data_IF_014853632434
#
_entry.id   IF_014853632434
#
_cell.length_a   1.000
_cell.length_b   1.000
_cell.length_c   1.000
_cell.angle_alpha   90.00
_cell.angle_beta   90.00
_cell.angle_gamma   90.00
#
_symmetry.space_group_name_H-M   'P 1'
#
loop_
_entity.id
_entity.type
_entity.pdbx_description
1 polymer ?
#
# COMPACT_ATOMS: atom_id res chain seq x y z
N UNK A 1 8.20 -4.49 57.60
CA UNK A 1 9.67 -4.57 57.12
C UNK A 1 10.32 -5.55 56.14
N UNK A 2 8.83 -5.85 55.20
CA UNK A 2 9.45 -7.19 54.04
C UNK A 2 9.16 -6.11 52.59
N UNK A 3 8.09 -5.49 52.45
CA UNK A 3 7.42 -4.73 51.41
C UNK A 3 8.50 -4.21 50.57
N UNK A 4 8.95 -3.03 51.57
CA UNK A 4 10.11 -2.16 51.24
C UNK A 4 11.39 -2.94 50.70
N UNK A 5 11.80 -3.93 51.26
CA UNK A 5 12.84 -4.48 50.21
C UNK A 5 12.82 -5.26 49.44
N UNK A 6 11.84 -6.29 49.18
CA UNK A 6 11.25 -6.75 47.64
C UNK A 6 11.46 -5.56 46.60
N UNK A 7 10.54 -4.37 46.85
CA UNK A 7 10.61 -3.52 45.89
C UNK A 7 12.28 -2.78 45.62
N UNK A 8 13.15 -2.93 46.92
CA UNK A 8 14.53 -2.51 46.40
C UNK A 8 15.00 -3.20 45.68
N UNK A 9 15.22 -4.56 46.04
CA UNK A 9 15.48 -5.60 45.49
C UNK A 9 15.21 -5.67 44.12
N UNK A 10 13.90 -5.77 43.60
CA UNK A 10 13.27 -5.60 42.30
C UNK A 10 13.90 -4.61 41.06
N UNK A 11 14.16 -3.23 42.03
CA UNK A 11 14.64 -1.97 41.39
C UNK A 11 15.92 -2.22 40.87
N UNK A 12 16.60 -2.95 41.84
CA UNK A 12 18.19 -2.98 41.33
C UNK A 12 18.89 -4.01 40.48
N UNK A 13 17.92 -5.20 40.33
CA UNK A 13 17.64 -6.18 39.24
C UNK A 13 17.14 -5.64 38.07
N UNK A 14 16.63 -4.74 38.38
CA UNK A 14 15.96 -4.26 36.85
C UNK A 14 17.37 -2.93 36.32
N UNK A 15 17.89 -2.35 37.28
CA UNK A 15 18.73 -1.69 36.65
C UNK A 15 19.90 -2.35 36.60
N UNK A 16 20.14 -3.53 37.08
CA UNK A 16 21.82 -4.57 37.04
C UNK A 16 21.65 -4.78 35.64
N UNK A 17 20.57 -5.40 35.03
CA UNK A 17 19.68 -6.04 34.05
C UNK A 17 19.65 -5.37 32.94
N UNK A 18 19.84 -3.83 32.95
CA UNK A 18 19.73 -2.74 32.09
C UNK A 18 20.96 -2.45 31.90
N UNK A 19 22.15 -2.51 32.74
CA UNK A 19 23.36 -1.67 32.56
C UNK A 19 24.23 -3.31 32.08
N UNK A 20 23.76 -4.38 32.31
CA UNK A 20 24.91 -5.28 31.76
C UNK A 20 24.08 -5.60 30.46
N UNK A 21 22.92 -5.55 30.10
CA UNK A 21 22.04 -5.57 28.81
C UNK A 21 22.91 -4.50 28.00
N UNK A 22 22.86 -3.70 28.15
CA UNK A 22 23.17 -2.52 27.18
C UNK A 22 25.07 -1.78 27.18
N UNK A 23 25.58 -2.33 28.29
CA UNK A 23 26.80 -3.08 28.09
C UNK A 23 27.26 -3.89 26.92
N UNK A 24 26.93 -4.83 27.32
CA UNK A 24 26.95 -6.14 25.98
C UNK A 24 27.12 -6.08 24.75
N UNK A 25 25.77 -5.30 24.14
CA UNK A 25 25.35 -4.74 23.04
C UNK A 25 26.18 -3.89 22.69
N UNK A 26 26.65 -2.83 23.33
CA UNK A 26 27.86 -1.97 23.55
C UNK A 26 29.31 -2.23 23.25
N UNK A 27 29.43 -3.44 23.36
CA UNK A 27 30.90 -3.59 23.14
C UNK A 27 31.02 -4.73 21.78
N UNK A 28 29.50 -5.78 22.09
CA UNK A 28 29.42 -6.36 20.79
C UNK A 28 29.22 -5.48 19.33
N UNK A 29 28.88 -3.99 19.26
CA UNK A 29 28.92 -3.30 18.42
C UNK A 29 30.15 -2.70 18.39
N UNK A 30 30.80 -2.47 19.40
CA UNK A 30 32.03 -2.18 19.31
C UNK A 30 33.80 -2.76 18.59
N UNK A 31 33.36 -4.34 19.10
CA UNK A 31 34.17 -5.17 18.52
C UNK A 31 33.94 -4.95 16.79
N UNK A 32 32.29 -5.49 16.71
CA UNK A 32 32.20 -5.78 14.91
C UNK A 32 32.56 -4.28 14.36
N UNK A 33 32.65 -3.31 14.80
CA UNK A 33 33.51 -2.05 13.81
C UNK A 33 35.33 -1.96 13.72
N UNK A 34 35.61 -2.59 14.65
CA UNK A 34 37.54 -3.34 14.50
C UNK A 34 37.93 -4.16 13.54
N UNK A 35 36.63 -4.86 13.39
CA UNK A 35 37.57 -6.18 12.23
C UNK A 35 37.71 -5.34 10.76
N UNK A 36 38.25 -5.11 10.24
CA UNK A 36 38.40 -4.90 8.67
C UNK A 36 37.30 -6.03 8.24
N UNK A 37 36.11 -5.88 7.72
CA UNK A 37 34.90 -6.12 7.45
C UNK A 37 35.84 -6.24 5.46
N UNK A 38 36.50 -7.86 5.15
CA UNK A 38 37.02 -7.45 4.16
C UNK A 38 35.76 -7.18 3.40
N UNK A 39 36.12 -5.81 2.71
CA UNK A 39 34.71 -5.51 1.60
C UNK A 39 34.19 -6.45 0.82
N UNK A 40 33.21 -7.34 1.53
CA UNK A 40 32.69 -8.53 0.31
C UNK A 40 32.29 -7.47 -0.57
N UNK A 41 32.55 -8.49 -1.97
CA UNK A 41 31.82 -7.85 -3.42
C UNK A 41 30.36 -7.71 -3.22
N UNK A 42 29.96 -6.17 -3.15
CA UNK A 42 28.49 -6.63 -2.79
C UNK A 42 27.82 -7.46 -4.35
N UNK A 43 27.38 -8.62 -4.03
CA UNK A 43 26.79 -9.80 -4.94
C UNK A 43 25.55 -8.68 -5.17
N UNK A 44 25.97 -8.29 -6.46
CA UNK A 44 24.98 -7.60 -7.43
C UNK A 44 23.32 -8.27 -7.14
N UNK A 45 22.58 -6.91 -7.02
CA UNK A 45 21.34 -7.19 -6.29
C UNK A 45 20.25 -7.25 -7.70
N UNK A 46 19.68 -8.02 -8.09
CA UNK A 46 18.37 -7.74 -8.59
C UNK A 46 17.88 -6.55 -8.51
N UNK A 47 17.53 -6.03 -9.87
CA UNK A 47 16.79 -4.78 -9.83
C UNK A 47 15.21 -5.26 -9.35
N UNK A 48 14.45 -4.48 -8.75
CA UNK A 48 13.23 -4.46 -7.97
C UNK A 48 12.28 -3.78 -8.86
N UNK A 49 10.77 -4.12 -8.53
CA UNK A 49 9.80 -3.59 -9.00
C UNK A 49 8.78 -3.34 -8.09
N UNK A 50 8.22 -2.09 -7.98
CA UNK A 50 7.66 -1.65 -6.94
C UNK A 50 6.52 -0.96 -7.30
N UNK A 51 5.50 -0.53 -6.25
CA UNK A 51 4.37 0.08 -7.15
C UNK A 51 3.49 -0.34 -8.43
N UNK A 52 3.56 -1.43 -9.01
CA UNK A 52 3.24 -1.66 -10.18
C UNK A 52 1.93 -1.81 -9.98
N UNK A 53 1.00 -0.88 -10.63
CA UNK A 53 -0.06 -0.51 -11.67
C UNK A 53 -0.28 -0.10 -13.10
N UNK A 54 -1.73 -0.87 -13.01
CA UNK A 54 -1.95 -0.79 -14.25
C UNK A 54 -2.84 0.22 -14.48
N UNK A 55 -3.07 0.45 -16.14
CA UNK A 55 -3.99 1.55 -16.59
C UNK A 55 -5.26 1.39 -16.83
N UNK A 56 -6.33 2.28 -16.31
CA UNK A 56 -7.58 2.10 -16.40
C UNK A 56 -8.10 1.42 -17.11
N UNK A 57 -7.71 1.09 -18.80
CA UNK A 57 -8.07 0.09 -19.91
C UNK A 57 -7.16 -0.78 -19.85
N UNK A 58 -6.73 -0.99 -18.89
CA UNK A 58 -5.36 -2.02 -18.77
C UNK A 58 -4.16 -2.63 -20.07
N UNK A 59 -4.02 -1.85 -20.72
CA UNK A 59 -3.05 -1.30 -21.89
C UNK A 59 -1.76 -1.55 -21.52
N UNK A 60 -1.26 -0.80 -20.25
CA UNK A 60 -0.16 -0.37 -19.74
C UNK A 60 0.28 -0.74 -18.16
N UNK A 61 1.18 -0.50 -17.90
CA UNK A 61 1.67 -0.70 -16.63
C UNK A 61 2.22 0.29 -15.96
N UNK A 62 2.40 1.03 -15.52
CA UNK A 62 3.39 1.27 -14.58
C UNK A 62 4.34 1.04 -13.01
N UNK A 63 5.27 1.09 -12.75
CA UNK A 63 6.08 0.80 -11.83
C UNK A 63 7.06 1.91 -11.63
N UNK A 64 7.69 1.53 -10.37
CA UNK A 64 8.94 1.88 -9.78
C UNK A 64 10.18 0.98 -9.89
N UNK A 65 10.86 1.03 -10.86
CA UNK A 65 11.97 0.04 -10.77
C UNK A 65 13.35 0.90 -10.15
N UNK A 66 13.72 -0.19 -9.32
CA UNK A 66 14.85 -0.17 -8.22
C UNK A 66 16.09 -0.76 -8.09
N UNK A 67 16.99 -0.30 -9.14
CA UNK A 67 18.36 -0.95 -9.85
C UNK A 67 19.62 -0.59 -8.74
N UNK A 68 19.72 0.07 -8.01
CA UNK A 68 20.37 0.60 -7.24
C UNK A 68 19.82 0.92 -5.90
N UNK A 69 19.92 -0.42 -4.87
CA UNK A 69 18.84 -0.19 -3.54
C UNK A 69 19.07 1.43 -2.57
N UNK A 70 20.19 2.01 -2.57
CA UNK A 70 20.47 3.04 -2.06
C UNK A 70 20.56 4.71 -2.85
N UNK A 71 20.38 4.53 -4.04
CA UNK A 71 21.48 5.52 -5.07
C UNK A 71 20.72 5.85 -6.35
N UNK A 72 19.91 4.61 -6.60
CA UNK A 72 19.01 5.13 -7.86
C UNK A 72 17.73 4.45 -8.27
N UNK A 73 16.58 4.94 -8.44
CA UNK A 73 15.81 4.51 -8.87
C UNK A 73 14.91 4.81 -10.22
N UNK A 74 14.11 4.81 -11.03
CA UNK A 74 13.08 4.97 -11.99
C UNK A 74 11.81 4.84 -12.35
N UNK A 75 10.96 5.71 -12.78
CA UNK A 75 9.78 5.62 -13.25
C UNK A 75 9.85 4.63 -14.62
N UNK A 76 9.35 3.69 -14.77
CA UNK A 76 9.44 2.84 -16.14
C UNK A 76 7.50 2.71 -16.24
N UNK A 77 7.49 3.01 -17.52
CA UNK A 77 5.72 2.91 -18.20
C UNK A 77 5.99 1.41 -19.16
N UNK A 78 5.28 0.58 -19.31
CA UNK A 78 5.79 -1.05 -20.00
C UNK A 78 4.18 -0.82 -20.58
N UNK A 79 4.24 -1.54 -22.31
CA UNK A 79 3.41 -2.18 -23.18
C UNK A 79 3.38 -3.81 -22.95
N UNK A 80 2.64 -4.31 -22.21
CA UNK A 80 3.09 -5.36 -21.78
C UNK A 80 2.01 -6.31 -23.06
N UNK A 81 1.83 -5.87 -24.47
CA UNK A 81 1.32 -6.53 -25.90
C UNK A 81 2.66 -6.45 -26.60
N UNK A 82 3.38 -5.57 -26.40
CA UNK A 82 4.72 -5.64 -27.37
C UNK A 82 6.64 -5.85 -26.47
N UNK A 83 5.63 -5.89 -25.19
CA UNK A 83 7.34 -5.95 -24.60
C UNK A 83 8.32 -4.55 -24.38
N UNK A 84 7.60 -3.84 -25.12
CA UNK A 84 8.34 -3.20 -24.87
C UNK A 84 8.14 -1.36 -23.30
N UNK A 85 9.47 -1.28 -22.81
CA UNK A 85 9.39 -0.18 -21.78
C UNK A 85 10.64 0.65 -21.79
N UNK A 86 10.15 2.08 -21.08
CA UNK A 86 10.77 2.94 -21.30
C UNK A 86 11.20 3.58 -20.13
N UNK A 87 12.27 4.20 -19.18
CA UNK A 87 12.73 4.53 -18.19
C UNK A 87 12.73 6.22 -17.86
N UNK A 88 12.59 6.29 -16.81
CA UNK A 88 12.74 7.86 -16.68
C UNK A 88 13.48 7.82 -15.13
N UNK A 89 14.60 7.97 -15.14
CA UNK A 89 15.39 8.36 -14.21
C UNK A 89 15.04 9.00 -13.04
N UNK A 90 14.78 8.92 -11.83
CA UNK A 90 14.47 9.83 -10.69
C UNK A 90 15.32 10.85 -10.33
N UNK A 91 16.05 11.77 -9.39
CA UNK A 91 17.20 12.36 -9.26
C UNK A 91 17.74 11.45 -8.67
N UNK A 92 18.99 11.55 -8.40
CA UNK A 92 20.14 10.71 -7.42
C UNK A 92 19.66 10.87 -6.30
N UNK A 93 19.40 9.71 -5.15
CA UNK A 93 18.87 9.81 -4.02
C UNK A 93 17.83 9.75 -3.86
N UNK A 94 16.99 9.97 -4.56
CA UNK A 94 15.34 10.12 -4.23
C UNK A 94 15.12 8.83 -5.32
N UNK A 95 13.47 8.77 -4.79
CA UNK A 95 12.62 7.79 -5.33
C UNK A 95 11.58 8.32 -5.82
N UNK A 96 10.98 7.80 -7.09
CA UNK A 96 9.47 8.39 -7.81
C UNK A 96 8.70 6.89 -7.35
N UNK A 97 7.67 7.13 -6.36
CA UNK A 97 7.23 5.93 -6.01
C UNK A 97 5.37 6.04 -7.00
N UNK A 98 5.27 5.05 -7.93
CA UNK A 98 3.64 5.50 -8.85
C UNK A 98 2.88 4.76 -7.57
N UNK A 99 1.92 5.60 -7.76
CA UNK A 99 0.96 5.39 -6.01
C UNK A 99 -0.52 5.04 -7.49
N UNK A 100 -0.78 5.55 -8.69
CA UNK A 100 -2.08 5.45 -8.97
C UNK A 100 -2.00 5.78 -10.43
N UNK A 101 -2.77 4.77 -11.36
CA UNK A 101 -3.15 5.89 -12.85
C UNK A 101 -4.41 6.53 -12.48
N UNK A 102 -4.32 7.82 -13.29
CA UNK A 102 -5.47 8.98 -13.59
C UNK A 102 -6.16 8.42 -14.57
N UNK A 103 -7.60 8.81 -14.39
CA UNK A 103 -8.28 8.73 -15.89
C UNK A 103 -8.02 9.20 -17.04
N UNK A 104 -7.66 10.12 -17.08
CA UNK A 104 -6.48 11.07 -18.21
C UNK A 104 -5.43 10.28 -18.64
N UNK A 105 -4.90 9.31 -18.05
CA UNK A 105 -3.60 8.21 -18.53
C UNK A 105 -2.57 8.86 -17.90
N UNK A 106 -2.46 9.83 -17.25
CA UNK A 106 -0.71 10.30 -16.90
C UNK A 106 -1.16 9.57 -14.98
N UNK A 107 0.23 9.53 -14.15
CA UNK A 107 0.63 8.69 -13.41
C UNK A 107 0.21 10.13 -12.08
N UNK A 108 -0.02 9.77 -11.02
CA UNK A 108 0.58 9.98 -9.42
C UNK A 108 1.14 9.73 -9.37
N UNK A 109 2.45 10.12 -8.46
CA UNK A 109 3.94 9.61 -7.88
C UNK A 109 3.97 10.31 -6.89
N UNK A 110 4.54 9.42 -5.49
CA UNK A 110 5.45 10.16 -4.68
C UNK A 110 6.86 10.02 -4.70
N UNK A 111 7.15 11.22 -4.47
CA UNK A 111 8.51 11.48 -4.29
C UNK A 111 9.15 11.52 -3.14
N UNK A 112 9.76 10.66 -2.61
CA UNK A 112 10.46 10.41 -1.65
C UNK A 112 12.18 10.13 -1.34
N UNK A 113 12.80 10.58 -0.28
CA UNK A 113 14.18 10.72 -0.39
C UNK A 113 14.74 9.45 -0.05
N UNK A 114 15.98 8.62 -0.72
CA UNK A 114 16.26 7.48 -0.51
C UNK A 114 17.54 8.04 0.31
N UNK A 115 18.48 6.79 1.78
CA UNK A 115 19.74 7.28 2.09
C UNK A 115 20.57 7.32 0.79
N UNK A 116 21.28 9.07 1.42
CA UNK A 116 22.07 9.97 0.62
C UNK A 116 21.66 10.81 -0.72
N UNK A 117 20.74 11.29 -0.33
CA UNK A 117 20.62 12.42 -1.73
C UNK A 117 21.64 13.19 -2.05
N UNK A 118 22.36 13.28 -3.23
CA UNK A 118 23.22 14.12 -3.79
C UNK A 118 22.46 14.91 -4.70
N UNK A 119 21.12 15.05 -5.15
CA UNK A 119 20.42 15.57 -5.68
C UNK A 119 19.93 16.63 -5.39
N UNK A 120 19.42 18.04 -5.55
CA UNK A 120 18.52 18.86 -5.31
C UNK A 120 16.96 18.10 -5.66
N UNK A 121 16.40 17.99 -5.35
CA UNK A 121 15.05 17.90 -5.12
C UNK A 121 14.32 17.55 -3.83
N UNK A 122 12.65 18.19 -4.29
CA UNK A 122 12.47 18.29 -3.24
C UNK A 122 10.73 16.93 -3.15
N UNK A 123 10.46 16.60 -2.00
CA UNK A 123 9.60 15.02 -1.39
C UNK A 123 8.56 15.99 -1.65
N UNK A 124 7.41 14.89 -1.71
CA UNK A 124 5.67 15.57 -2.45
C UNK A 124 5.39 14.91 -3.31
N UNK A 125 4.05 15.30 -3.97
CA UNK A 125 3.33 14.31 -5.04
C UNK A 125 3.73 14.97 -6.00
N UNK A 126 3.30 14.60 -7.26
CA UNK A 126 3.41 14.70 -8.02
C UNK A 126 2.59 14.39 -9.29
N UNK A 127 2.58 14.90 -10.68
CA UNK A 127 1.33 13.69 -11.46
C UNK A 127 2.62 14.25 -12.93
N UNK A 128 2.46 12.86 -13.39
CA UNK A 128 3.68 12.70 -14.60
C UNK A 128 2.24 12.37 -15.60
N UNK A 129 2.58 13.57 -16.55
CA UNK A 129 2.24 12.64 -18.17
C UNK A 129 2.87 11.35 -18.65
N UNK A 130 2.07 10.67 -19.52
CA UNK A 130 2.34 9.56 -20.23
C UNK A 130 2.42 9.26 -21.84
N UNK A 131 2.83 9.58 -22.48
CA UNK A 131 2.90 9.45 -24.07
C UNK A 131 3.31 7.62 -24.32
N UNK A 132 1.35 7.12 -24.33
CA UNK A 132 1.44 5.84 -24.75
C UNK A 132 1.68 5.16 -25.91
N UNK A 133 2.44 5.68 -26.66
CA UNK A 133 2.48 5.58 -27.95
C UNK A 133 4.41 5.55 -28.16
N UNK A 134 4.85 5.81 -27.04
CA UNK A 134 6.22 5.62 -27.04
C UNK A 134 6.84 5.46 -25.34
N UNK A 135 5.52 4.70 -24.79
CA UNK A 135 6.00 4.33 -23.32
C UNK A 135 6.61 5.07 -22.26
N UNK A 136 6.61 6.27 -22.45
CA UNK A 136 7.54 7.31 -21.80
C UNK A 136 6.62 8.03 -20.84
N UNK A 137 7.18 8.32 -19.94
CA UNK A 137 6.57 9.61 -18.65
C UNK A 137 7.59 10.99 -19.06
N UNK A 138 6.70 11.70 -19.01
CA UNK A 138 6.78 13.33 -18.91
C UNK A 138 7.28 13.77 -18.03
N UNK A 139 7.41 15.38 -17.99
CA UNK A 139 8.21 16.24 -16.81
C UNK A 139 7.13 15.88 -15.34
N UNK A 140 7.54 15.69 -14.22
CA UNK A 140 7.00 15.50 -13.41
C UNK A 140 6.31 17.27 -12.86
N UNK A 141 5.00 17.62 -12.48
CA UNK A 141 4.91 18.91 -11.86
C UNK A 141 4.34 18.25 -10.90
N UNK A 142 4.56 19.24 -9.47
CA UNK A 142 3.90 18.95 -8.79
C UNK A 142 2.73 19.30 -8.38
N UNK A 143 1.53 18.75 -8.08
CA UNK A 143 0.52 18.81 -7.41
C UNK A 143 0.87 19.82 -7.22
N UNK A 144 -0.31 20.81 -7.21
CA UNK A 144 -0.44 22.32 -6.35
C UNK A 144 -1.16 21.80 -5.51
N UNK A 145 -0.46 21.78 -4.08
CA UNK A 145 -1.06 21.60 -2.47
C UNK A 145 -1.39 23.23 -2.91
N UNK A 146 -3.15 23.19 -2.57
CA UNK A 146 -3.60 24.40 -1.31
C UNK A 146 -2.51 24.63 -0.20
N UNK A 147 -2.52 25.61 0.45
CA UNK A 147 -1.75 25.88 2.05
C UNK A 147 -2.46 24.54 2.79
N UNK A 148 -1.58 23.36 3.22
CA UNK A 148 -2.88 22.86 4.13
C UNK A 148 -2.25 23.43 5.62
N UNK A 149 -3.19 23.29 6.56
CA UNK A 149 -3.37 23.88 8.07
C UNK A 149 -2.00 23.80 8.52
N UNK A 150 -1.75 25.22 9.62
CA UNK A 150 -0.22 24.74 9.86
C UNK A 150 0.04 23.66 10.77
N UNK A 151 1.18 23.09 10.88
CA UNK A 151 1.68 21.67 11.21
C UNK A 151 0.90 20.46 10.58
N UNK A 152 0.40 20.66 9.78
CA UNK A 152 -0.17 19.53 8.91
C UNK A 152 0.44 19.05 7.48
N UNK A 153 1.48 17.79 7.75
CA UNK A 153 2.40 17.39 6.62
C UNK A 153 1.76 16.08 5.54
N UNK A 154 1.78 16.10 4.63
CA UNK A 154 1.54 15.02 3.65
C UNK A 154 2.14 13.46 4.15
N UNK A 155 1.67 12.64 4.18
CA UNK A 155 1.90 11.05 4.04
C UNK A 155 1.77 11.01 2.81
N UNK A 156 0.81 10.99 2.16
CA UNK A 156 0.22 10.64 0.68
C UNK A 156 -0.76 11.25 0.76
N UNK A 157 -1.54 10.54 -1.00
CA UNK A 157 -2.40 11.12 -1.82
C UNK A 157 -2.94 9.92 -2.71
N UNK A 158 -4.37 10.39 -3.45
CA UNK A 158 -4.73 9.71 -3.92
C UNK A 158 -5.89 10.81 -5.43
N UNK A 159 -6.09 10.49 -6.32
CA UNK A 159 -6.88 11.22 -7.41
C UNK A 159 -8.29 10.67 -7.13
N UNK A 160 -9.49 11.06 -6.33
CA UNK A 160 -10.75 10.71 -6.47
C UNK A 160 -11.27 10.50 -7.72
N UNK A 161 -12.73 9.45 -8.06
CA UNK A 161 -13.46 9.19 -8.73
C UNK A 161 -13.94 10.58 -9.59
N UNK A 162 -13.61 11.92 -8.97
CA UNK A 162 -14.23 13.12 -9.54
C UNK A 162 -13.77 13.81 -9.52
N UNK A 163 -11.80 13.19 -9.76
CA UNK A 163 -10.75 13.85 -10.30
C UNK A 163 -10.02 14.89 -9.28
N UNK A 164 -10.82 14.98 -7.76
CA UNK A 164 -10.30 15.84 -6.84
C UNK A 164 -9.38 14.47 -6.27
N UNK A 165 -7.73 15.54 -5.68
CA UNK A 165 -7.02 15.29 -4.96
C UNK A 165 -7.69 14.97 -3.35
N UNK A 166 -7.32 13.88 -2.96
CA UNK A 166 -7.62 13.17 -1.46
C UNK A 166 -6.04 13.54 -0.60
N UNK A 167 -5.95 14.31 0.19
CA UNK A 167 -4.46 14.05 1.15
C UNK A 167 -4.84 13.23 2.40
N UNK A 168 -3.60 12.43 2.70
CA UNK A 168 -3.88 12.32 3.86
C UNK A 168 -2.57 12.93 4.60
N UNK A 169 -2.80 13.21 5.88
CA UNK A 169 -1.39 14.19 6.65
C UNK A 169 -0.66 13.19 7.86
N UNK A 170 -0.20 13.24 8.03
CA UNK A 170 0.94 12.77 9.26
C UNK A 170 0.76 12.84 10.35
N UNK A 171 0.26 13.85 10.95
CA UNK A 171 0.06 14.43 12.02
C UNK A 171 -1.27 13.12 13.21
N UNK A 172 -1.56 12.80 13.95
CA UNK A 172 -1.94 12.12 14.90
C UNK A 172 -3.37 13.01 15.83
N UNK A 173 -4.16 12.79 15.69
CA UNK A 173 -5.33 12.20 14.56
C UNK A 173 -5.12 12.71 13.11
N UNK A 174 -4.64 11.06 12.54
CA UNK A 174 -4.67 11.63 10.80
C UNK A 174 -6.19 12.18 10.74
N UNK A 175 -5.65 13.54 9.50
CA UNK A 175 -6.82 13.98 8.78
C UNK A 175 -6.68 13.88 7.18
N UNK A 176 -7.87 13.51 6.96
CA UNK A 176 -8.19 13.08 5.54
C UNK A 176 -8.50 14.67 4.47
N UNK A 177 -7.75 15.40 3.83
CA UNK A 177 -8.40 16.57 3.12
C UNK A 177 -8.63 16.66 1.51
N UNK A 178 -9.67 16.94 1.23
CA UNK A 178 -9.76 17.50 0.31
C UNK A 178 -9.40 18.50 -0.72
N UNK A 179 -8.56 18.47 -1.96
CA UNK A 179 -7.75 19.51 -2.29
C UNK A 179 -8.45 20.11 -3.46
N UNK A 180 -9.11 21.70 -3.44
CA UNK A 180 -9.61 22.31 -4.58
C UNK A 180 -8.85 23.87 -4.35
N UNK A 181 -8.12 23.97 -4.60
CA UNK A 181 -7.26 25.24 -4.61
C UNK A 181 -7.16 25.77 -3.00
N UNK A 182 -8.23 24.97 -1.86
CA UNK A 182 -7.25 25.28 -0.50
C UNK A 182 -7.69 23.78 -0.05
N UNK A 183 -7.05 23.50 0.92
CA UNK A 183 -7.76 22.02 1.88
C UNK A 183 -8.96 22.33 2.55
N UNK A 184 -9.50 21.19 2.27
CA UNK A 184 -10.84 21.46 3.04
C UNK A 184 -10.90 19.97 3.63
N UNK A 185 -10.95 19.70 4.97
CA UNK A 185 -10.74 18.59 6.08
C UNK A 185 -12.21 17.85 5.43
N UNK A 186 -12.44 16.29 5.60
CA UNK A 186 -12.91 15.39 5.51
C UNK A 186 -13.72 14.90 6.18
N UNK A 187 -12.80 14.40 6.90
CA UNK A 187 -12.65 13.06 8.45
C UNK A 187 -11.60 13.70 9.13
N UNK A 188 -11.17 13.45 10.26
CA UNK A 188 -10.12 13.22 11.28
C UNK A 188 -10.36 12.19 12.37
N UNK A 189 -9.35 10.94 12.52
CA UNK A 189 -9.58 9.86 13.25
C UNK A 189 -7.88 9.53 13.42
N UNK A 190 -8.06 8.76 15.16
CA UNK A 190 -6.72 8.31 15.44
C UNK A 190 -6.62 6.53 14.87
N UNK A 191 -7.23 6.39 14.20
CA UNK A 191 -6.96 5.00 13.65
C UNK A 191 -7.70 4.60 12.84
N UNK A 192 -7.41 4.21 11.46
CA UNK A 192 -7.98 4.11 10.07
C UNK A 192 -7.40 2.95 9.83
N UNK A 193 -8.17 1.46 9.98
CA UNK A 193 -8.44 -0.07 9.16
C UNK A 193 -8.16 0.14 8.03
N UNK A 194 -7.20 0.14 7.15
CA UNK A 194 -7.09 0.19 5.79
C UNK A 194 -7.43 1.19 5.08
N UNK A 195 -7.58 1.66 3.59
CA UNK A 195 -8.25 2.55 2.83
C UNK A 195 -8.88 3.15 2.87
N UNK A 196 -9.04 4.41 3.20
CA UNK A 196 -10.14 5.16 2.92
C UNK A 196 -10.74 5.01 1.69
N UNK A 197 -12.11 4.96 1.09
CA UNK A 197 -12.48 4.63 -0.28
C UNK A 197 -13.70 5.90 -0.65
N UNK A 198 -12.67 6.49 -1.72
CA UNK A 198 -13.55 7.75 -2.41
C UNK A 198 -14.42 7.06 -3.33
N UNK A 199 -16.12 7.35 -3.44
CA UNK A 199 -17.03 7.39 -4.33
C UNK A 199 -17.92 8.37 -5.32
N UNK A 200 -18.09 7.94 -5.92
CA UNK A 200 -19.06 9.42 -6.50
C UNK A 200 -20.66 8.59 -6.09
N UNK A 201 -21.29 8.90 -5.56
CA UNK A 201 -22.92 8.63 -5.57
C UNK A 201 -23.64 9.99 -5.93
N UNK A 202 -24.94 9.62 -6.60
CA UNK A 202 -25.73 10.69 -7.39
C UNK A 202 -25.13 12.16 -7.58
N UNK A 203 -23.59 12.23 -8.23
CA UNK A 203 -22.78 12.90 -8.31
C UNK A 203 -22.00 13.89 -7.46
N UNK A 204 -22.16 13.14 -5.70
CA UNK A 204 -21.49 14.01 -4.93
C UNK A 204 -20.32 12.87 -4.53
N UNK A 205 -19.57 13.18 -3.75
CA UNK A 205 -18.07 12.95 -3.30
C UNK A 205 -17.76 11.98 -1.90
N UNK A 206 -18.42 10.67 -1.83
CA UNK A 206 -18.84 10.22 -0.34
C UNK A 206 -17.60 9.62 -0.11
N UNK A 207 -16.92 9.33 0.70
CA UNK A 207 -16.10 8.62 2.02
C UNK A 207 -16.56 7.34 2.82
N UNK A 208 -16.16 5.99 2.15
CA UNK A 208 -16.23 5.13 3.20
C UNK A 208 -14.96 4.61 3.75
N UNK A 209 -14.98 4.73 5.45
CA UNK A 209 -13.78 4.80 6.04
C UNK A 209 -14.02 3.91 7.08
N UNK A 210 -13.44 3.08 7.63
CA UNK A 210 -13.38 2.06 8.91
C UNK A 210 -12.63 2.97 9.89
N UNK A 211 -12.87 3.01 10.88
CA UNK A 211 -12.62 3.81 11.62
C UNK A 211 -12.77 3.68 13.28
N UNK A 212 -12.05 4.06 14.50
CA UNK A 212 -11.62 3.92 15.76
C UNK A 212 -13.16 4.59 16.18
N UNK A 213 -14.07 4.27 16.97
CA UNK A 213 -15.20 4.99 17.48
C UNK A 213 -14.86 5.92 18.56
N UNK A 214 -15.20 7.19 18.69
CA UNK A 214 -14.65 8.23 19.39
C UNK A 214 -14.62 7.39 20.91
N UNK A 215 -13.56 7.62 21.37
CA UNK A 215 -13.65 7.55 23.57
C UNK A 215 -14.01 6.12 23.46
N UNK A 216 -13.50 5.29 22.77
CA UNK A 216 -13.32 3.60 22.35
C UNK A 216 -12.48 2.90 21.94
N UNK A 217 -11.60 2.55 22.71
CA UNK A 217 -10.34 1.73 22.51
C UNK A 217 -10.77 0.44 21.84
N UNK A 218 -9.51 0.20 20.39
CA UNK A 218 -10.35 -1.21 19.99
C UNK A 218 -10.86 -1.32 19.28
N UNK A 219 -12.43 -0.59 19.14
CA UNK A 219 -13.73 -0.69 18.73
C UNK A 219 -14.01 0.06 17.43
N UNK A 220 -14.16 -0.19 16.30
CA UNK A 220 -14.36 0.34 15.03
C UNK A 220 -15.22 0.51 14.46
N UNK A 221 -15.43 1.43 13.64
CA UNK A 221 -16.97 0.86 12.47
C UNK A 221 -16.82 1.38 11.11
N UNK A 222 -17.31 1.03 10.07
CA UNK A 222 -17.56 1.79 8.80
C UNK A 222 -18.67 2.84 9.01
N UNK A 223 -17.71 4.47 8.51
CA UNK A 223 -18.46 5.35 8.29
C UNK A 223 -18.77 5.80 6.90
N UNK A 224 -19.82 6.26 6.38
CA UNK A 224 -19.98 7.15 5.35
C UNK A 224 -20.22 8.61 5.57
N UNK A 225 -18.87 9.24 4.70
CA UNK A 225 -18.65 10.16 5.33
C UNK A 225 -18.76 11.68 3.97
N UNK A 226 -19.52 12.63 4.15
CA UNK A 226 -20.29 13.37 3.09
C UNK A 226 -19.60 14.64 4.15
N UNK A 227 -19.01 15.93 3.29
CA UNK A 227 -18.59 16.85 3.45
C UNK A 227 -18.60 17.47 5.35
N UNK A 228 -17.72 16.36 5.88
CA UNK A 228 -17.39 16.45 6.85
C UNK A 228 -18.58 15.82 8.19
N UNK A 229 -19.57 15.06 7.78
CA UNK A 229 -20.33 14.60 8.52
C UNK A 229 -20.26 12.46 8.25
N UNK A 230 -19.99 12.51 9.37
CA UNK A 230 -20.16 10.79 9.50
C UNK A 230 -21.15 10.19 9.68
N UNK A 231 -21.64 9.12 9.17
CA UNK A 231 -22.75 8.67 9.41
C UNK A 231 -22.24 7.01 9.68
N UNK A 232 -22.55 6.72 10.60
CA UNK A 232 -22.06 4.92 11.50
C UNK A 232 -23.07 4.17 10.31
N UNK A 233 -22.46 3.20 9.80
CA UNK A 233 -23.84 2.64 8.82
C UNK A 233 -23.12 0.87 9.90
N UNK A 234 -21.87 0.42 9.79
CA UNK A 234 -21.92 -1.04 10.63
C UNK A 234 -22.10 -0.64 12.55
N UNK A 235 -22.60 -1.82 12.58
CA UNK A 235 -22.27 -2.11 13.96
C UNK A 235 -20.79 -1.79 14.55
N UNK A 236 -21.12 -2.01 15.79
CA UNK A 236 -19.45 -1.82 16.62
C UNK A 236 -18.83 -3.22 16.47
N UNK A 237 -17.35 -2.90 15.90
CA UNK A 237 -16.64 -4.07 15.65
C UNK A 237 -15.68 -3.77 16.50
N UNK A 238 -15.10 -5.55 16.99
CA UNK A 238 -13.66 -5.49 17.94
C UNK A 238 -12.94 -6.54 16.51
N UNK A 239 -11.60 -6.06 17.35
CA UNK A 239 -10.48 -6.86 16.85
C UNK A 239 -10.22 -6.62 15.43
N UNK A 240 -10.71 -5.67 14.50
CA UNK A 240 -10.37 -5.37 13.17
C UNK A 240 -9.35 -5.64 12.93
N UNK A 241 -8.53 -5.94 11.57
CA UNK A 241 -6.85 -5.95 11.84
C UNK A 241 -6.84 -5.34 10.53
N UNK A 242 -7.81 -5.14 9.46
CA UNK A 242 -8.12 -4.64 8.38
C UNK A 242 -9.52 -4.86 7.51
N UNK A 243 -9.63 -3.39 7.17
CA UNK A 243 -10.73 -4.13 6.14
C UNK A 243 -10.51 -2.87 4.73
N UNK A 244 -11.29 -3.69 3.88
CA UNK A 244 -11.10 -2.99 2.24
C UNK A 244 -12.29 -2.77 1.77
N UNK A 245 -12.90 -1.40 1.36
CA UNK A 245 -13.77 -1.38 0.35
C UNK A 245 -14.14 -1.34 -0.66
N UNK A 246 -14.96 -2.31 -1.71
CA UNK A 246 -14.62 -1.94 -3.01
C UNK A 246 -14.76 -1.06 -3.78
N UNK A 247 -13.70 -1.05 -4.66
CA UNK A 247 -14.34 0.54 -6.26
C UNK A 247 -15.24 1.02 -6.25
N UNK A 248 -16.73 0.07 -5.92
CA UNK A 248 -18.09 0.76 -6.15
C UNK A 248 -18.75 1.26 -4.98
N UNK A 249 -18.01 0.78 -3.78
CA UNK A 249 -18.53 1.54 -1.88
C UNK A 249 -19.30 0.43 -1.83
N UNK A 250 -20.01 -0.68 -2.55
CA UNK A 250 -21.10 -1.34 -2.56
C UNK A 250 -20.97 -2.83 -1.05
N UNK A 251 -19.80 -2.55 -1.32
CA UNK A 251 -19.01 -4.14 -0.68
C UNK A 251 -17.92 -3.87 0.18
N UNK A 252 -17.75 -4.39 1.44
CA UNK A 252 -16.60 -4.36 1.86
C UNK A 252 -16.32 -5.67 2.66
N UNK A 253 -14.70 -5.83 2.56
CA UNK A 253 -14.37 -6.99 3.32
C UNK A 253 -13.51 -6.59 4.68
N UNK A 254 -14.03 -7.14 5.83
CA UNK A 254 -13.51 -6.70 7.13
C UNK A 254 -12.54 -8.47 7.69
N UNK A 255 -11.41 -7.96 7.77
CA UNK A 255 -10.95 -9.53 8.36
C UNK A 255 -10.53 -9.06 9.97
N UNK A 256 -10.65 -10.08 10.50
CA UNK A 256 -10.36 -10.42 12.54
C UNK A 256 -9.62 -11.56 12.07
N UNK A 257 -8.86 -12.07 13.64
CA UNK A 257 -8.18 -13.19 13.80
C UNK A 257 -9.30 -13.98 13.49
N UNK A 258 -8.86 -15.47 12.93
CA UNK A 258 -10.01 -16.11 13.40
C UNK A 258 -9.89 -16.95 14.56
N UNK A 259 -10.36 -18.32 15.60
CA UNK A 259 -10.97 -18.44 16.20
C UNK A 259 -9.39 -19.90 16.52
N UNK A 260 -8.40 -20.19 16.05
CA UNK A 260 -7.21 -20.24 16.13
C UNK A 260 -5.97 -19.79 16.15
N UNK A 261 -6.31 -18.09 15.97
CA UNK A 261 -5.44 -17.28 15.79
C UNK A 261 -4.34 -17.15 15.00
N UNK A 262 -4.19 -18.39 13.59
CA UNK A 262 -3.43 -18.24 12.85
C UNK A 262 -3.79 -18.10 11.72
N UNK A 263 -5.56 -18.43 10.81
CA UNK A 263 -5.90 -17.59 10.02
C UNK A 263 -6.81 -16.80 9.86
N UNK A 264 -7.32 -15.76 9.14
CA UNK A 264 -8.17 -14.70 9.12
C UNK A 264 -9.28 -15.06 9.15
N UNK A 265 -10.48 -14.74 9.69
CA UNK A 265 -11.76 -14.45 9.42
C UNK A 265 -12.45 -13.80 8.34
N UNK A 266 -12.06 -13.82 7.55
CA UNK A 266 -13.21 -12.49 6.32
C UNK A 266 -14.88 -12.87 6.57
N UNK A 267 -15.30 -11.13 6.88
CA UNK A 267 -16.45 -11.30 6.77
C UNK A 267 -16.79 -10.45 5.27
N UNK A 268 -17.76 -10.44 4.99
CA UNK A 268 -17.89 -9.89 3.41
C UNK A 268 -19.71 -8.82 3.43
N UNK A 269 -19.52 -7.54 3.91
CA UNK A 269 -20.89 -7.22 3.93
C UNK A 269 -20.87 -5.95 2.44
N UNK A 270 -22.49 -6.21 2.42
CA UNK A 270 -23.43 -5.59 1.16
C UNK A 270 -23.41 -4.11 1.96
N UNK A 271 -22.83 -2.90 1.55
CA UNK A 271 -23.09 -1.81 1.90
C UNK A 271 -24.39 -1.03 1.50
N UNK A 272 -25.43 -0.36 2.08
CA UNK A 272 -26.35 0.20 2.20
C UNK A 272 -26.51 1.45 2.06
N UNK A 273 -27.28 2.30 2.00
CA UNK A 273 -27.38 3.75 2.18
C UNK A 273 -27.61 3.88 3.74
N UNK A 274 -28.28 3.42 4.18
CA UNK A 274 -28.48 3.63 6.18
C UNK A 274 -27.81 2.96 7.19
N UNK A 275 -27.46 1.23 6.20
CA UNK A 275 -26.77 0.55 6.75
C UNK A 275 -25.97 -0.80 6.18
N UNK A 276 -25.22 -1.73 7.21
CA UNK A 276 -25.02 -2.82 6.38
C UNK A 276 -25.52 -4.25 6.11
N UNK A 277 -25.25 -5.04 5.57
CA UNK A 277 -25.81 -6.56 6.14
C UNK A 277 -24.84 -7.69 5.59
N UNK A 278 -24.27 -8.25 6.19
CA UNK A 278 -23.19 -9.53 6.11
C UNK A 278 -23.87 -10.27 5.12
N UNK A 279 -22.89 -10.88 4.17
CA UNK A 279 -23.36 -11.42 3.10
C UNK A 279 -22.79 -13.02 3.22
N UNK A 280 -21.50 -13.07 3.62
CA UNK A 280 -20.92 -14.29 3.86
C UNK A 280 -19.89 -13.86 4.87
N UNK A 281 -19.19 -15.15 5.54
CA UNK A 281 -17.88 -15.04 5.89
C UNK A 281 -17.31 -16.28 6.03
N UNK A 282 -15.76 -16.63 5.90
CA UNK A 282 -14.99 -17.80 5.53
C UNK A 282 -13.87 -17.25 6.41
N UNK A 283 -13.02 -19.16 6.84
CA UNK A 283 -11.60 -18.32 7.19
C UNK A 283 -10.82 -18.45 5.84
N UNK A 284 -10.15 -17.57 5.87
CA UNK A 284 -8.83 -17.55 4.73
C UNK A 284 -7.85 -18.08 5.16
N UNK A 285 -6.54 -18.10 4.46
CA UNK A 285 -5.16 -18.55 5.05
C UNK A 285 -4.53 -17.10 5.46
N UNK A 286 -4.01 -17.50 7.00
CA UNK A 286 -3.61 -16.75 7.47
C UNK A 286 -2.30 -15.24 6.65
N UNK A 287 -1.99 -15.77 5.36
CA UNK A 287 -0.81 -14.88 4.58
C UNK A 287 -1.44 -14.18 4.22
N UNK A 288 -2.68 -14.32 3.59
CA UNK A 288 -3.62 -13.29 3.09
C UNK A 288 -3.05 -11.63 3.80
N UNK A 289 -2.18 -10.97 3.32
CA UNK A 289 -2.17 -9.55 4.02
C UNK A 289 -2.73 -8.42 3.38
N UNK A 290 -2.88 -8.18 1.73
CA UNK A 290 -2.86 -7.40 0.78
C UNK A 290 -4.23 -7.55 -0.02
N UNK A 291 -5.06 -6.99 -0.32
CA UNK A 291 -6.34 -7.13 -0.61
C UNK A 291 -6.61 -6.30 -2.04
N UNK A 292 -6.44 -6.68 -2.91
CA UNK A 292 -6.73 -5.88 -4.49
C UNK A 292 -8.42 -6.77 -5.06
N UNK A 293 -9.31 -5.37 -5.24
CA UNK A 293 -10.44 -6.09 -5.94
C UNK A 293 -9.98 -6.04 -7.79
N UNK A 294 -10.66 -6.86 -8.52
CA UNK A 294 -10.63 -7.06 -9.61
C UNK A 294 -11.56 -5.52 -10.10
N UNK A 295 -11.47 -5.59 -11.47
CA UNK A 295 -12.48 -4.32 -11.52
C UNK A 295 -13.95 -4.24 -11.83
N UNK A 296 -14.36 -5.71 -11.73
CA UNK A 296 -15.73 -6.23 -11.42
C UNK A 296 -16.12 -6.69 -10.56
N UNK A 297 -15.24 -6.56 -9.80
CA UNK A 297 -15.58 -6.75 -8.06
C UNK A 297 -16.35 -8.58 -7.73
N UNK A 298 -16.01 -9.19 -8.64
CA UNK A 298 -16.37 -10.66 -8.98
C UNK A 298 -14.64 -11.64 -7.71
N UNK A 299 -13.63 -10.92 -7.76
CA UNK A 299 -12.95 -11.91 -7.09
C UNK A 299 -11.87 -10.50 -6.35
N UNK A 300 -11.22 -11.07 -5.36
CA UNK A 300 -9.60 -9.85 -5.09
C UNK A 300 -8.89 -10.51 -4.87
N UNK A 301 -7.74 -10.19 -5.39
CA UNK A 301 -6.26 -10.25 -5.01
C UNK A 301 -5.95 -10.42 -3.86
N UNK A 302 -5.07 -11.42 -3.20
CA UNK A 302 -4.33 -11.53 -2.48
C UNK A 302 -3.08 -11.81 -1.95
N UNK A 303 -2.54 -11.54 -1.23
CA UNK A 303 -0.78 -12.02 -1.47
C UNK A 303 -0.65 -12.42 0.61
N UNK A 304 0.88 -12.96 0.20
CA UNK A 304 1.20 -13.57 1.39
C UNK A 304 2.39 -13.89 1.00
N UNK A 305 2.86 -13.03 1.67
CA UNK A 305 4.71 -12.99 1.36
C UNK A 305 5.28 -13.63 -0.14
N UNK A 306 5.14 -15.18 -0.37
CA UNK A 306 5.90 -15.81 -1.35
C UNK A 306 4.46 -16.51 -2.04
N UNK A 307 3.20 -15.82 -2.00
CA UNK A 307 1.97 -16.59 -2.97
C UNK A 307 1.05 -15.76 -2.62
N UNK A 308 0.08 -16.23 -3.81
CA UNK A 308 -0.61 -15.26 -4.44
C UNK A 308 -1.88 -16.02 -4.19
N UNK A 309 -2.89 -15.56 -4.18
CA UNK A 309 -4.40 -16.47 -3.77
C UNK A 309 -5.40 -15.29 -4.69
N UNK A 310 -5.92 -15.95 -5.17
CA UNK A 310 -7.89 -15.16 -5.51
C UNK A 310 -8.63 -16.29 -4.72
N UNK A 311 -9.48 -15.10 -4.32
CA UNK A 311 -10.76 -15.47 -3.50
C UNK A 311 -11.81 -14.63 -4.29
N UNK A 312 -12.61 -15.56 -4.55
CA UNK A 312 -14.37 -15.32 -5.12
C UNK A 312 -14.96 -14.97 -4.63
N UNK A 313 -15.66 -13.83 -5.28
CA UNK A 313 -16.65 -13.20 -4.81
C UNK A 313 -18.06 -13.35 -4.95
N UNK A 314 -19.18 -13.52 -4.26
CA UNK A 314 -19.24 -13.66 -2.73
C UNK A 314 -19.38 -14.64 -2.35
N UNK A 315 -18.93 -16.19 -2.77
CA UNK A 315 -18.29 -17.08 -1.99
C UNK A 315 -17.20 -17.39 -0.81
N UNK A 316 -15.86 -16.47 -1.23
CA UNK A 316 -14.96 -16.30 -0.36
C UNK A 316 -14.33 -17.93 -0.73
N UNK A 317 -14.41 -18.24 -1.76
CA UNK A 317 -13.48 -19.50 -2.07
C UNK A 317 -12.18 -18.88 -2.32
N UNK A 318 -11.19 -19.58 -1.81
CA UNK A 318 -9.53 -19.28 -2.06
C UNK A 318 -8.96 -20.35 -2.84
N UNK A 319 -8.31 -19.59 -4.26
CA UNK A 319 -7.55 -20.93 -5.05
C UNK A 319 -6.39 -20.21 -5.15
N UNK A 320 -4.91 -20.82 -4.97
CA UNK A 320 -3.94 -20.27 -5.18
C UNK A 320 -3.63 -20.24 -6.09
N UNK A 321 -3.13 -18.79 -6.67
CA UNK A 321 -2.83 -18.41 -8.14
C UNK A 321 -1.25 -19.10 -8.73
N UNK A 322 -1.28 -19.53 -9.58
CA UNK A 322 -0.08 -20.44 -9.83
C UNK A 322 0.64 -21.24 -8.77
N UNK A 323 2.12 -21.71 -9.24
CA UNK A 323 2.52 -22.94 -8.74
C UNK A 323 4.20 -22.13 -8.11
N UNK A 324 3.94 -21.05 -8.47
CA UNK A 324 5.71 -19.85 -8.03
C UNK A 324 5.21 -19.52 -6.71
N UNK A 325 6.13 -19.45 -5.91
CA UNK A 325 7.10 -19.20 -5.00
C UNK A 325 7.25 -18.26 -4.06
N UNK A 326 7.57 -17.35 -4.96
CA UNK A 326 8.22 -16.09 -4.64
C UNK A 326 6.94 -14.68 -5.33
N UNK A 327 6.11 -14.60 -5.45
CA UNK A 327 4.84 -13.88 -5.50
C UNK A 327 4.36 -13.19 -4.77
N UNK A 328 4.56 -12.02 -4.86
CA UNK A 328 3.68 -10.78 -4.00
C UNK A 328 2.56 -9.97 -4.48
N UNK A 329 1.39 -9.67 -3.69
CA UNK A 329 0.57 -8.86 -4.16
C UNK A 329 0.88 -7.13 -4.38
N UNK A 330 1.86 -6.63 -3.29
CA UNK A 330 2.43 -5.31 -3.04
C UNK A 330 3.03 -4.99 -4.72
N UNK A 331 3.30 -6.14 -5.49
CA UNK A 331 3.92 -5.77 -6.65
C UNK A 331 3.09 -6.45 -7.99
N UNK A 332 1.48 -6.63 -7.41
CA UNK A 332 0.63 -7.08 -8.19
C UNK A 332 -0.35 -6.01 -8.58
N UNK A 333 -1.05 -6.23 -10.24
CA UNK A 333 -1.77 -5.21 -10.46
C UNK A 333 -2.84 -6.26 -10.87
N UNK A 334 -4.09 -6.00 -11.20
CA UNK A 334 -5.10 -6.01 -12.01
C UNK A 334 -5.36 -5.49 -13.19
N UNK A 335 -4.82 -6.12 -14.42
CA UNK A 335 -4.97 -5.61 -16.10
C UNK A 335 -6.45 -5.64 -16.18
N UNK A 336 -7.49 -6.65 -15.73
CA UNK A 336 -8.38 -6.75 -15.72
C UNK A 336 -9.22 -7.62 -15.66
N UNK A 337 -10.38 -8.01 -15.59
CA UNK A 337 -11.22 -9.04 -14.51
C UNK A 337 -10.73 -10.52 -14.38
N UNK A 338 -9.86 -10.75 -15.32
CA UNK A 338 -9.41 -12.68 -15.69
C UNK A 338 -7.77 -12.07 -15.80
N UNK A 339 -6.86 -11.03 -15.43
CA UNK A 339 -5.52 -11.10 -15.51
C UNK A 339 -5.00 -10.01 -15.00
N UNK A 340 -3.69 -10.54 -14.12
CA UNK A 340 -3.60 -9.80 -13.28
C UNK A 340 -1.83 -9.45 -13.44
N UNK A 341 -1.55 -8.76 -13.62
CA UNK A 341 0.37 -8.53 -13.97
C UNK A 341 1.06 -8.65 -12.87
N UNK A 342 1.84 -9.27 -12.51
CA UNK A 342 2.80 -9.54 -11.66
C UNK A 342 4.38 -8.99 -11.73
N UNK A 343 5.00 -8.72 -10.72
CA UNK A 343 6.83 -8.04 -11.00
C UNK A 343 7.36 -9.21 -9.86
N UNK A 344 8.27 -9.47 -9.91
CA UNK A 344 8.96 -10.63 -10.15
C UNK A 344 10.73 -10.43 -9.82
N UNK A 345 11.24 -10.03 -9.09
CA UNK A 345 12.39 -10.13 -9.25
C UNK A 345 13.21 -9.57 -10.68
N UNK A 346 12.74 -8.12 -10.71
CA UNK A 346 13.27 -7.68 -12.09
C UNK A 346 12.20 -8.02 -13.68
N UNK A 347 11.79 -9.23 -13.28
CA UNK A 347 10.73 -9.35 -14.33
C UNK A 347 9.31 -9.21 -14.21
N UNK A 348 8.41 -9.23 -15.10
CA UNK A 348 6.84 -8.58 -15.09
C UNK A 348 6.15 -9.92 -15.87
N UNK A 349 5.45 -11.03 -15.47
CA UNK A 349 5.19 -12.01 -15.54
C UNK A 349 2.93 -11.77 -15.73
N UNK A 350 2.82 -11.51 -16.79
CA UNK A 350 1.56 -11.69 -17.02
C UNK A 350 0.41 -13.11 -16.96
N UNK A 351 -0.48 -13.18 -15.92
CA UNK A 351 -1.17 -14.23 -15.30
C UNK A 351 -2.96 -14.09 -15.84
N UNK A 352 -2.97 -14.91 -16.31
CA UNK A 352 -5.03 -15.68 -16.74
C UNK A 352 -5.00 -16.46 -15.06
N UNK A 353 -5.81 -15.80 -15.09
CA UNK A 353 -6.70 -16.03 -13.32
C UNK A 353 -7.16 -17.19 -13.40
N UNK A 354 -8.13 -17.46 -14.49
CA UNK A 354 -9.25 -19.01 -14.64
C UNK A 354 -8.26 -20.11 -15.03
N UNK A 355 -7.61 -19.91 -15.72
CA UNK A 355 -6.45 -21.55 -15.91
C UNK A 355 -4.89 -21.25 -15.00
N UNK A 356 -4.60 -20.42 -14.58
CA UNK A 356 -3.19 -20.15 -13.73
C UNK A 356 -1.95 -19.77 -14.81
N UNK A 357 -2.40 -19.88 -15.95
CA UNK A 357 -1.08 -19.57 -16.93
C UNK A 357 -0.50 -18.60 -16.78
N UNK A 358 0.91 -18.34 -16.87
CA UNK A 358 1.56 -17.38 -16.76
C UNK A 358 2.55 -17.31 -17.79
N UNK A 359 2.53 -15.66 -18.58
CA UNK A 359 3.51 -15.57 -19.54
C UNK A 359 4.97 -14.36 -18.86
N UNK A 360 5.55 -14.69 -19.19
CA UNK A 360 6.43 -13.03 -18.94
C UNK A 360 6.07 -12.75 -19.96
N UNK A 361 6.19 -11.01 -19.87
CA UNK A 361 5.81 -10.01 -20.71
C UNK A 361 7.33 -9.30 -20.56
N UNK A 362 7.76 -8.90 -19.80
CA UNK A 362 9.28 -7.98 -19.78
C UNK A 362 10.06 -8.77 -18.73
N UNK A 363 11.34 -7.84 -18.94
CA UNK A 363 12.56 -7.87 -17.72
C UNK A 363 13.08 -6.81 -18.08
N UNK A 364 13.80 -6.44 -16.70
CA UNK A 364 14.58 -5.38 -17.05
C UNK A 364 15.74 -5.40 -18.09
N UNK A 365 16.50 -4.49 -18.49
CA UNK A 365 17.50 -4.43 -19.81
C UNK A 365 18.75 -4.84 -18.91
N UNK A 366 19.81 -5.80 -18.95
CA UNK A 366 20.59 -6.31 -19.27
C UNK A 366 21.82 -5.52 -18.16
N UNK A 367 21.74 -4.05 -18.21
CA UNK A 367 22.56 -3.32 -17.58
C UNK A 367 22.16 -2.67 -16.35
N UNK A 368 20.84 -3.25 -16.00
CA UNK A 368 20.68 -2.81 -14.50
C UNK A 368 20.33 -4.30 -13.87
N UNK A 369 21.19 -5.19 -14.13
CA UNK A 369 21.65 -6.13 -13.42
C UNK A 369 23.25 -6.38 -12.75
N UNK A 370 23.87 -5.51 -13.87
CA UNK A 370 25.74 -6.29 -13.49
C UNK A 370 25.95 -4.39 -12.69
#
# INVERSE_FOLDING_TARGET
MTALRTLFLAISLVVIGFLVGYGFQSRSAQQQRQQPVATAVATPQAPQIKGLHSSPDGKFLAFTGVYARSEQAGLWVLNPQTGTAKDSPSPAGWQDFVTQWRDDGSLLVEREKIPRPVAEATGGLYTVPVDRSKTSSGELEPVRQGDLPDGEKIITGLIAPGGELIIKTRREPKALFKMNGSAQLIDRAEYTYGQNRPVVENGKLVFYVVRNIPGQTRSSALYRVIEQKAQQLSPVWQDVSWSYVAPSGKQIIVARRDENGIDWNWTLYRIGVAKIETVTSATIPADVISVYWSPDEKRVLGAAGEKLWIIDVPSLKTTQLGNKADWNADDASWMGSQTVAIGESGEIWRVDVPSGKAAKVWRFPKEFWD
#
